data_IF_880723208690
#
_entry.id   IF_880723208690
#
_cell.length_a   1.000
_cell.length_b   1.000
_cell.length_c   1.000
_cell.angle_alpha   90.00
_cell.angle_beta   90.00
_cell.angle_gamma   90.00
#
_symmetry.space_group_name_H-M   'P 1'
#
loop_
_entity.id
_entity.type
_entity.pdbx_description
1 polymer ?
#
# COMPACT_ATOMS: atom_id res chain seq x y z
N UNK A 1 13.22 -5.51 2.09
CA UNK A 1 12.68 -4.12 3.00
C UNK A 1 14.18 -3.62 3.20
N UNK A 2 13.52 -2.16 2.66
CA UNK A 2 15.19 -1.45 3.46
C UNK A 2 15.36 -0.52 4.89
N UNK A 3 16.40 -0.56 5.03
CA UNK A 3 15.90 0.09 7.05
C UNK A 3 16.40 0.81 7.82
N UNK A 4 16.85 1.66 7.32
CA UNK A 4 16.34 3.18 8.40
C UNK A 4 15.69 3.45 9.30
N UNK A 5 15.90 4.13 10.50
CA UNK A 5 14.09 4.07 11.48
C UNK A 5 13.52 5.24 10.64
N UNK A 6 12.39 4.70 10.67
CA UNK A 6 10.98 5.80 10.63
C UNK A 6 10.41 5.78 11.72
N UNK A 7 11.18 5.41 12.75
CA UNK A 7 11.08 6.16 14.03
C UNK A 7 12.43 7.34 14.22
N UNK A 8 11.92 8.53 14.88
CA UNK A 8 13.15 9.03 15.77
C UNK A 8 13.79 8.41 16.60
N UNK A 9 15.11 8.19 16.29
CA UNK A 9 16.28 7.59 16.89
C UNK A 9 16.11 6.31 18.48
N UNK A 10 15.52 5.23 18.30
CA UNK A 10 15.34 4.27 19.11
C UNK A 10 15.14 2.97 18.19
N UNK A 11 15.94 2.07 18.05
CA UNK A 11 16.26 0.14 17.78
C UNK A 11 15.54 -0.52 16.98
N UNK A 12 16.06 -0.92 16.31
CA UNK A 12 16.90 -1.94 15.85
C UNK A 12 15.47 -2.74 14.46
N UNK A 13 15.89 -3.47 13.28
CA UNK A 13 16.32 -5.13 13.47
C UNK A 13 16.32 -5.93 12.43
N UNK A 14 17.38 -6.41 11.88
CA UNK A 14 17.37 -7.65 11.41
C UNK A 14 16.18 -8.52 11.08
N UNK A 15 16.23 -9.19 10.20
CA UNK A 15 16.35 -8.84 8.59
C UNK A 15 15.22 -9.15 7.49
N UNK A 16 15.08 -8.84 5.77
CA UNK A 16 14.82 -9.52 4.70
C UNK A 16 14.95 -10.49 4.09
N UNK A 17 15.09 -10.33 2.66
CA UNK A 17 14.24 -11.22 1.92
C UNK A 17 14.65 -11.61 0.16
N UNK A 18 13.97 -12.36 -0.79
CA UNK A 18 14.58 -12.66 -2.11
C UNK A 18 12.75 -13.01 -3.08
N UNK A 19 13.35 -12.17 -4.81
CA UNK A 19 12.29 -12.20 -5.39
C UNK A 19 11.68 -12.71 -6.52
N UNK A 20 10.78 -12.61 -7.07
CA UNK A 20 9.69 -13.86 -8.04
C UNK A 20 9.71 -13.24 -9.34
N UNK A 21 8.93 -14.22 -10.34
CA UNK A 21 8.46 -14.02 -11.59
C UNK A 21 7.01 -14.81 -11.92
N UNK A 22 5.97 -14.08 -11.31
CA UNK A 22 4.83 -14.77 -11.16
C UNK A 22 3.78 -14.14 -12.03
N UNK A 23 2.38 -14.57 -12.25
CA UNK A 23 1.00 -13.73 -12.24
C UNK A 23 -0.19 -14.29 -12.51
N UNK A 24 -0.67 -14.78 -13.66
CA UNK A 24 -1.83 -15.74 -13.55
C UNK A 24 -1.53 -16.90 -12.68
N UNK A 25 -0.49 -17.26 -12.55
CA UNK A 25 -0.01 -18.45 -11.28
C UNK A 25 -0.45 -17.77 -10.10
N UNK A 26 -0.40 -16.43 -9.60
CA UNK A 26 -0.56 -15.79 -8.49
C UNK A 26 -2.12 -16.23 -7.89
N UNK A 27 -3.09 -16.00 -8.30
CA UNK A 27 -3.87 -16.12 -7.88
C UNK A 27 -4.57 -17.29 -7.90
N UNK A 28 -4.02 -18.56 -8.50
CA UNK A 28 -4.22 -19.90 -8.07
C UNK A 28 -2.86 -20.79 -7.28
N UNK A 29 -1.96 -20.08 -6.99
CA UNK A 29 -0.39 -20.58 -6.29
C UNK A 29 -1.11 -19.49 -4.89
N UNK A 30 -2.12 -18.42 -4.51
CA UNK A 30 -2.16 -18.44 -3.08
C UNK A 30 -3.09 -19.20 -3.04
N UNK A 31 -4.18 -19.08 -3.77
CA UNK A 31 -5.24 -19.95 -3.47
C UNK A 31 -4.97 -21.36 -2.51
N UNK A 32 -4.05 -21.95 -3.68
CA UNK A 32 -3.63 -23.30 -3.71
C UNK A 32 -2.64 -23.67 -2.21
N UNK A 33 -2.19 -22.15 -1.07
CA UNK A 33 -1.42 -22.22 -0.20
C UNK A 33 -2.61 -22.29 0.66
N UNK A 34 -3.84 -22.12 0.59
CA UNK A 34 -5.26 -22.20 1.94
C UNK A 34 -5.80 -23.17 2.46
N UNK A 35 -5.10 -24.92 1.90
CA UNK A 35 -5.54 -25.51 2.04
C UNK A 35 -5.44 -26.65 3.59
N UNK A 36 -5.29 -26.02 4.46
CA UNK A 36 -4.67 -26.36 5.75
C UNK A 36 -6.05 -26.46 6.72
N UNK A 37 -6.73 -25.04 6.57
CA UNK A 37 -7.86 -24.51 7.34
C UNK A 37 -8.78 -25.28 7.91
N UNK A 38 -9.74 -24.75 8.63
CA UNK A 38 -11.11 -25.97 8.32
C UNK A 38 -11.57 -24.76 7.20
N UNK A 39 -12.36 -24.99 6.22
CA UNK A 39 -12.69 -23.52 5.13
C UNK A 39 -13.97 -22.99 5.82
N UNK A 40 -13.22 -21.68 6.30
CA UNK A 40 -14.47 -20.54 6.62
C UNK A 40 -15.15 -20.16 5.50
N UNK A 41 -16.53 -20.14 6.05
CA UNK A 41 -17.55 -19.73 4.73
C UNK A 41 -17.85 -18.11 5.20
N UNK A 42 -17.04 -17.27 3.60
CA UNK A 42 -17.85 -16.26 4.12
C UNK A 42 -19.08 -15.45 4.27
N UNK A 43 -20.22 -15.99 3.82
CA UNK A 43 -20.94 -15.90 4.27
C UNK A 43 -21.51 -15.63 5.62
N UNK A 44 -20.72 -16.77 6.57
CA UNK A 44 -21.03 -16.63 7.90
C UNK A 44 -20.28 -15.73 8.57
N UNK A 45 -19.05 -15.95 8.29
CA UNK A 45 -18.16 -14.58 8.53
C UNK A 45 -18.66 -13.56 8.27
N UNK A 46 -19.11 -12.79 7.30
CA UNK A 46 -19.66 -11.55 7.44
C UNK A 46 -21.40 -11.51 7.98
N UNK A 47 -22.27 -12.49 8.18
CA UNK A 47 -23.37 -12.40 9.25
C UNK A 47 -22.74 -12.56 10.44
N UNK A 48 -21.42 -12.95 10.97
CA UNK A 48 -20.87 -12.95 12.67
C UNK A 48 -20.07 -11.75 12.83
N UNK A 49 -20.26 -10.74 11.91
CA UNK A 49 -19.03 -9.38 11.72
C UNK A 49 -19.52 -8.47 13.12
N UNK A 50 -20.62 -8.98 13.61
CA UNK A 50 -21.42 -8.02 14.70
C UNK A 50 -20.94 -8.59 16.01
N UNK A 51 -20.41 -9.60 16.44
CA UNK A 51 -19.89 -10.71 17.12
C UNK A 51 -18.54 -11.14 17.10
N UNK A 52 -18.07 -11.19 15.58
CA UNK A 52 -16.41 -11.85 15.67
C UNK A 52 -15.48 -11.18 14.70
N UNK A 53 -14.52 -10.81 15.33
CA UNK A 53 -13.62 -9.99 14.71
C UNK A 53 -12.85 -11.33 13.81
N UNK A 54 -12.35 -10.68 12.32
CA UNK A 54 -11.43 -11.36 11.42
C UNK A 54 -9.97 -11.59 12.02
N UNK A 55 -9.31 -12.49 12.68
CA UNK A 55 -7.65 -12.42 12.19
C UNK A 55 -6.76 -12.12 11.29
N UNK A 56 -5.71 -11.25 10.91
CA UNK A 56 -4.93 -10.48 10.32
C UNK A 56 -5.27 -11.99 8.80
N UNK A 57 -4.79 -13.22 9.73
CA UNK A 57 -4.42 -14.19 8.87
C UNK A 57 -5.46 -15.26 8.52
N UNK A 58 -6.80 -14.74 8.66
CA UNK A 58 -8.09 -15.16 7.55
C UNK A 58 -8.44 -13.98 6.31
N UNK A 59 -7.70 -13.11 6.52
CA UNK A 59 -8.62 -11.54 5.48
C UNK A 59 -8.23 -12.38 4.34
N UNK A 60 -6.91 -12.41 4.04
CA UNK A 60 -7.27 -12.86 2.71
C UNK A 60 -7.62 -13.91 1.91
N UNK A 61 -7.62 -15.48 2.75
CA UNK A 61 -8.78 -16.31 2.61
C UNK A 61 -10.02 -15.89 1.96
N UNK A 62 -10.73 -14.83 3.15
CA UNK A 62 -11.94 -14.62 2.89
C UNK A 62 -12.59 -13.16 1.51
N UNK A 63 -11.10 -12.80 1.58
CA UNK A 63 -10.97 -11.73 0.24
C UNK A 63 -10.99 -12.86 -0.74
N UNK A 64 -10.67 -13.95 -1.41
CA UNK A 64 -10.39 -14.52 -2.17
C UNK A 64 -11.57 -15.46 -2.50
N UNK A 65 -12.28 -16.25 -1.64
CA UNK A 65 -13.30 -16.57 -1.26
C UNK A 65 -14.68 -15.71 -1.86
N UNK A 66 -14.87 -14.24 -1.27
CA UNK A 66 -15.65 -13.53 -2.04
C UNK A 66 -15.65 -13.22 -3.51
N UNK A 67 -14.31 -12.99 -3.82
CA UNK A 67 -13.82 -12.84 -5.24
C UNK A 67 -14.27 -13.92 -5.74
N UNK A 68 -14.03 -15.12 -5.50
CA UNK A 68 -14.57 -16.80 -6.42
C UNK A 68 -15.83 -16.51 -6.20
N UNK A 69 -16.98 -16.21 -5.61
CA UNK A 69 -18.15 -15.94 -5.46
C UNK A 69 -18.93 -15.16 -6.29
N UNK A 70 -18.16 -14.06 -6.24
CA UNK A 70 -18.51 -12.57 -6.97
C UNK A 70 -18.13 -13.09 -8.61
N UNK A 71 -17.53 -13.74 -8.82
CA UNK A 71 -16.64 -14.05 -10.59
C UNK A 71 -17.66 -14.84 -11.35
N UNK A 72 -17.35 -14.14 -12.98
CA UNK A 72 -18.83 -14.85 -14.04
C UNK A 72 -19.39 -15.90 -13.90
N UNK A 73 -18.28 -17.06 -13.50
CA UNK A 73 -18.27 -18.32 -13.50
C UNK A 73 -19.20 -19.01 -12.65
N UNK A 74 -19.80 -17.87 -11.36
CA UNK A 74 -20.20 -18.64 -10.36
C UNK A 74 -21.90 -18.12 -10.04
N UNK A 75 -22.58 -18.98 -9.31
CA UNK A 75 -23.84 -18.54 -9.18
C UNK A 75 -24.28 -17.20 -8.88
N UNK A 76 -25.01 -17.07 -9.71
CA UNK A 76 -25.39 -15.06 -9.02
C UNK A 76 -25.78 -15.05 -7.90
N UNK A 77 -25.13 -14.37 -6.80
CA UNK A 77 -25.68 -13.77 -5.36
C UNK A 77 -27.04 -13.15 -5.13
N UNK A 78 -27.64 -13.39 -4.62
CA UNK A 78 -28.97 -12.59 -4.20
C UNK A 78 -28.18 -10.90 -3.49
N UNK A 79 -29.30 -10.16 -3.59
CA UNK A 79 -29.31 -8.81 -3.03
C UNK A 79 -28.65 -8.56 -1.62
N UNK A 80 -29.33 -9.70 -1.06
CA UNK A 80 -29.02 -10.02 1.35
C UNK A 80 -27.58 -10.33 0.85
N UNK A 81 -26.79 -11.17 -0.05
CA UNK A 81 -25.22 -11.80 0.23
C UNK A 81 -24.94 -11.05 -0.65
N UNK A 82 -24.78 -9.88 -1.13
CA UNK A 82 -24.30 -9.17 -1.82
C UNK A 82 -24.27 -7.86 -0.41
N UNK A 83 -25.03 -7.48 -0.03
CA UNK A 83 -24.78 -6.47 1.30
C UNK A 83 -24.11 -7.42 2.17
N UNK A 84 -24.05 -8.16 2.56
CA UNK A 84 -23.68 -9.08 3.43
C UNK A 84 -21.91 -9.23 3.29
N UNK A 85 -21.82 -9.49 1.55
CA UNK A 85 -20.19 -9.34 1.29
C UNK A 85 -20.00 -7.72 0.93
N UNK A 86 -20.95 -6.90 0.62
CA UNK A 86 -20.32 -5.29 0.98
C UNK A 86 -19.78 -4.96 2.68
N UNK A 87 -20.34 -5.30 3.38
CA UNK A 87 -20.05 -4.88 4.62
C UNK A 87 -19.10 -5.71 4.98
N UNK A 88 -18.61 -7.35 4.87
CA UNK A 88 -17.58 -8.01 4.40
C UNK A 88 -16.00 -7.45 4.24
N UNK A 89 -16.60 -6.87 2.92
CA UNK A 89 -15.29 -6.11 1.88
C UNK A 89 -15.18 -4.89 3.02
N UNK A 90 -16.01 -3.82 3.10
CA UNK A 90 -15.73 -3.06 3.79
C UNK A 90 -14.84 -2.95 4.84
N UNK A 91 -14.78 -3.67 6.09
CA UNK A 91 -14.39 -4.31 7.40
C UNK A 91 -13.27 -4.87 6.87
N UNK A 92 -12.55 -5.67 6.25
CA UNK A 92 -11.47 -5.59 5.36
C UNK A 92 -10.74 -4.70 4.61
N UNK A 93 -11.28 -3.68 4.45
CA UNK A 93 -10.68 -2.78 3.61
C UNK A 93 -10.38 -3.02 2.09
N UNK A 94 -11.07 -3.92 1.96
CA UNK A 94 -10.92 -4.52 0.12
C UNK A 94 -11.58 -3.61 -0.69
N UNK A 95 -11.08 -2.16 -1.19
CA UNK A 95 -11.75 -1.32 -1.89
C UNK A 95 -11.90 -1.66 -3.42
N UNK A 96 -11.41 -2.47 -4.11
CA UNK A 96 -11.62 -3.28 -5.28
C UNK A 96 -12.90 -4.33 -5.37
N UNK A 97 -13.09 -4.68 -4.42
CA UNK A 97 -14.27 -5.69 -3.87
C UNK A 97 -15.46 -4.97 -3.82
N UNK A 98 -15.35 -3.82 -3.07
CA UNK A 98 -16.44 -3.13 -2.15
C UNK A 98 -17.08 -2.04 -4.00
N UNK A 99 -16.05 -2.20 -4.41
CA UNK A 99 -16.60 -0.71 -5.87
C UNK A 99 -17.27 -2.21 -6.89
N UNK A 100 -16.76 -3.08 -6.73
CA UNK A 100 -17.46 -4.11 -7.51
C UNK A 100 -18.66 -4.27 -7.69
N UNK A 101 -18.93 -4.61 -5.97
CA UNK A 101 -19.98 -4.96 -5.27
C UNK A 101 -20.93 -3.95 -5.35
N UNK A 102 -20.81 -2.63 -5.35
CA UNK A 102 -21.99 -1.39 -5.42
C UNK A 102 -22.11 -1.47 -6.89
N UNK A 103 -20.97 -1.94 -7.69
CA UNK A 103 -21.46 -1.85 -9.16
C UNK A 103 -22.93 -3.12 -9.36
N UNK A 104 -22.41 -4.31 -8.74
CA UNK A 104 -23.09 -5.37 -8.89
C UNK A 104 -24.94 -5.02 -8.37
N UNK A 105 -25.13 -4.74 -6.96
CA UNK A 105 -26.22 -3.47 -6.63
C UNK A 105 -26.90 -2.59 -7.48
N UNK A 106 -25.72 -1.47 -7.99
CA UNK A 106 -26.74 -0.53 -9.03
C UNK A 106 -27.51 -1.11 -10.40
N UNK A 107 -26.48 -2.70 -10.79
CA UNK A 107 -27.14 -3.29 -12.35
C UNK A 107 -28.50 -3.80 -11.67
N UNK A 108 -28.65 -4.52 -10.22
CA UNK A 108 -29.94 -5.16 -9.88
C UNK A 108 -31.07 -3.91 -9.29
N UNK A 109 -30.44 -3.10 -9.07
CA UNK A 109 -31.71 -1.92 -9.20
C UNK A 109 -32.22 -1.30 -10.35
N UNK A 110 -31.01 -1.10 -11.16
CA UNK A 110 -32.03 -0.49 -12.25
C UNK A 110 -32.60 -1.65 -13.22
N UNK A 111 -32.15 -3.09 -13.22
CA UNK A 111 -32.54 -3.63 -13.83
C UNK A 111 -34.01 -4.58 -13.47
N UNK A 112 -34.59 -4.11 -12.52
CA UNK A 112 -36.38 -4.23 -11.78
C UNK A 112 -37.04 -3.71 -12.27
N UNK A 113 -36.87 -2.54 -13.14
CA UNK A 113 -37.92 -1.51 -13.82
C UNK A 113 -38.70 -2.32 -14.73
N UNK A 114 -39.84 -3.59 -13.85
CA UNK A 114 -41.10 -3.58 -14.86
C UNK A 114 -42.26 -4.25 -14.56
N UNK A 115 -41.82 -5.21 -13.94
CA UNK A 115 -42.53 -6.74 -13.53
C UNK A 115 -42.64 -6.34 -11.67
N UNK A 116 -44.04 -6.06 -11.48
CA UNK A 116 -45.24 -6.00 -10.08
C UNK A 116 -44.68 -5.71 -8.97
N UNK A 117 -45.68 -5.01 -8.00
CA UNK A 117 -45.57 -4.48 -6.94
C UNK A 117 -45.41 -6.13 -5.79
N UNK A 118 -44.53 -5.75 -5.72
CA UNK A 118 -44.14 -6.75 -4.37
C UNK A 118 -44.65 -6.35 -2.95
N UNK A 119 -45.22 -6.19 -1.73
CA UNK A 119 -45.60 -5.68 -0.73
C UNK A 119 -45.53 -6.11 0.34
N UNK A 120 -43.61 -6.43 0.65
CA UNK A 120 -43.68 -6.64 2.01
C UNK A 120 -42.20 -6.15 2.07
N UNK A 121 -41.48 -4.94 3.12
CA UNK A 121 -40.31 -4.70 4.33
C UNK A 121 -38.90 -4.84 3.61
N UNK A 122 -38.85 -5.17 2.28
CA UNK A 122 -37.38 -4.73 2.06
C UNK A 122 -36.95 -4.07 1.61
N UNK A 123 -35.90 -3.24 2.25
CA UNK A 123 -35.17 -2.06 2.18
C UNK A 123 -34.69 -1.99 0.71
N UNK A 124 -35.27 -0.03 0.68
CA UNK A 124 -35.48 -0.14 -1.07
C UNK A 124 -33.90 0.93 -0.87
N UNK A 125 -32.66 -0.22 -1.07
CA UNK A 125 -31.71 0.13 -1.53
C UNK A 125 -31.03 1.72 -2.24
N UNK A 126 -30.35 2.59 -1.27
CA UNK A 126 -30.63 4.11 -1.94
C UNK A 126 -29.30 4.21 -2.67
N UNK A 127 -29.63 4.54 -3.98
CA UNK A 127 -28.52 4.27 -5.30
C UNK A 127 -27.72 5.47 -5.11
N UNK A 128 -28.04 6.86 -4.47
CA UNK A 128 -27.16 7.89 -4.43
C UNK A 128 -25.93 7.33 -3.12
N UNK A 129 -26.51 6.73 -2.21
CA UNK A 129 -25.46 5.91 -1.17
C UNK A 129 -24.47 4.84 -1.93
N UNK A 130 -24.93 3.96 -2.96
CA UNK A 130 -24.68 2.90 -3.20
C UNK A 130 -23.64 3.43 -4.31
N UNK A 131 -23.48 4.51 -5.42
CA UNK A 131 -22.33 5.73 -6.11
C UNK A 131 -21.54 6.36 -5.33
N UNK A 132 -22.25 6.80 -3.90
CA UNK A 132 -21.16 7.42 -2.91
C UNK A 132 -19.98 6.71 -2.45
N UNK A 133 -20.45 5.89 -2.07
CA UNK A 133 -19.84 4.17 -1.62
C UNK A 133 -19.01 3.36 -2.23
N UNK A 134 -19.12 3.74 -3.79
CA UNK A 134 -18.50 3.62 -4.74
C UNK A 134 -17.47 4.16 -5.02
N UNK A 135 -17.49 5.47 -5.19
CA UNK A 135 -17.19 6.69 -5.86
C UNK A 135 -16.02 6.81 -4.63
N UNK A 136 -16.10 6.46 -3.28
CA UNK A 136 -14.74 6.70 -2.12
C UNK A 136 -14.20 5.34 -2.29
N UNK A 137 -14.85 4.67 -2.23
CA UNK A 137 -13.74 3.01 -3.06
C UNK A 137 -13.16 3.37 -4.11
N UNK A 138 -12.99 3.55 -5.12
CA UNK A 138 -12.15 4.42 -6.61
C UNK A 138 -11.66 5.50 -6.08
N UNK A 139 -11.88 6.71 -5.06
CA UNK A 139 -11.25 7.98 -4.65
C UNK A 139 -9.80 6.59 -4.05
N UNK A 140 -10.34 5.87 -2.75
CA UNK A 140 -8.95 5.44 -2.27
C UNK A 140 -8.31 4.61 -3.13
N UNK A 141 -8.25 3.95 -4.36
CA UNK A 141 -7.29 3.18 -4.72
C UNK A 141 -6.51 4.82 -6.19
N UNK A 142 -7.15 5.71 -5.94
CA UNK A 142 -6.35 6.66 -6.73
C UNK A 142 -7.39 6.54 -8.05
N UNK A 143 -8.36 6.32 -8.68
CA UNK A 143 -9.27 6.06 -9.64
C UNK A 143 -10.26 6.65 -9.69
N UNK A 144 -9.60 8.23 -9.55
CA UNK A 144 -10.47 9.45 -9.22
C UNK A 144 -11.03 9.99 -10.56
N UNK A 145 -10.84 9.34 -11.89
CA UNK A 145 -11.22 9.47 -13.11
C UNK A 145 -12.52 8.69 -13.20
N UNK A 146 -12.62 7.36 -12.60
CA UNK A 146 -13.77 6.62 -12.54
C UNK A 146 -14.33 7.20 -11.48
N UNK A 147 -14.25 7.59 -10.38
CA UNK A 147 -14.88 7.46 -9.14
C UNK A 147 -15.55 8.95 -9.76
N UNK A 148 -15.30 10.14 -10.16
CA UNK A 148 -16.10 11.54 -10.52
C UNK A 148 -17.46 11.04 -11.76
N UNK A 149 -17.01 10.20 -12.52
CA UNK A 149 -17.57 9.77 -13.57
C UNK A 149 -19.12 8.53 -12.85
N UNK A 150 -18.77 7.73 -11.58
CA UNK A 150 -19.75 7.80 -10.96
C UNK A 150 -20.73 8.52 -10.30
N UNK A 151 -20.20 9.71 -9.98
CA UNK A 151 -21.10 11.02 -9.16
C UNK A 151 -21.81 11.66 -10.04
N UNK A 152 -20.80 12.04 -11.23
CA UNK A 152 -21.92 12.97 -12.59
C UNK A 152 -22.55 11.68 -13.32
N UNK A 153 -22.42 10.78 -13.14
CA UNK A 153 -23.73 9.48 -14.05
C UNK A 153 -24.83 9.91 -12.95
N UNK A 154 -25.44 9.72 -11.48
CA UNK A 154 -25.69 10.04 -10.86
C UNK A 154 -26.06 11.48 -10.77
N UNK A 155 -25.85 12.22 -10.72
CA UNK A 155 -26.20 13.81 -10.73
C UNK A 155 -26.55 14.24 -12.19
N UNK A 156 -26.83 13.42 -13.30
CA UNK A 156 -27.16 13.75 -14.39
C UNK A 156 -28.42 13.27 -14.20
N UNK A 157 -29.09 12.54 -13.08
CA UNK A 157 -30.28 11.89 -12.66
C UNK A 157 -30.86 12.68 -11.51
N UNK A 158 -30.00 13.35 -10.51
CA UNK A 158 -29.94 14.01 -9.28
C UNK A 158 -29.91 15.23 -9.51
N UNK A 159 -29.11 16.43 -10.04
CA UNK A 159 -29.23 17.44 -10.57
C UNK A 159 -28.75 18.55 -9.29
N UNK A 160 -29.38 18.50 -8.18
CA UNK A 160 -29.17 19.19 -6.99
C UNK A 160 -29.56 18.75 -5.31
N UNK A 161 -28.85 17.27 -5.72
CA UNK A 161 -28.78 16.22 -4.62
C UNK A 161 -27.41 16.69 -3.99
N UNK A 162 -27.92 17.49 -2.41
CA UNK A 162 -26.33 18.05 -1.88
C UNK A 162 -25.25 16.91 -1.22
N UNK A 163 -25.61 15.77 -1.08
CA UNK A 163 -24.86 14.75 -1.06
C UNK A 163 -24.08 14.59 -1.98
N UNK A 164 -24.35 14.16 -3.49
CA UNK A 164 -23.77 13.99 -4.49
C UNK A 164 -22.85 15.10 -4.99
N UNK A 165 -23.17 16.46 -4.91
CA UNK A 165 -22.65 17.89 -5.30
C UNK A 165 -21.12 18.14 -4.06
N UNK A 166 -21.41 17.60 -2.77
CA UNK A 166 -20.78 17.44 -1.62
C UNK A 166 -19.70 16.49 -2.11
N UNK A 167 -19.98 15.18 -2.34
CA UNK A 167 -18.65 13.87 -3.07
C UNK A 167 -18.08 14.52 -3.72
N UNK A 168 -18.86 14.87 -5.09
CA UNK A 168 -18.27 15.05 -5.93
C UNK A 168 -16.82 16.38 -6.29
N UNK A 169 -17.29 17.46 -5.52
CA UNK A 169 -16.32 18.26 -5.04
C UNK A 169 -15.37 18.40 -4.37
N UNK A 170 -15.39 17.21 -3.51
CA UNK A 170 -14.06 16.41 -2.37
C UNK A 170 -13.50 15.70 -3.52
N UNK A 171 -13.90 15.05 -3.83
CA UNK A 171 -12.96 13.39 -4.56
C UNK A 171 -12.58 14.62 -5.70
N UNK A 172 -12.78 15.81 -6.69
CA UNK A 172 -12.42 16.87 -7.55
C UNK A 172 -10.91 17.03 -6.76
N UNK A 173 -11.35 17.80 -5.75
CA UNK A 173 -10.71 18.64 -4.40
C UNK A 173 -9.12 17.82 -4.15
N UNK A 174 -9.29 16.96 -4.00
CA UNK A 174 -8.19 15.46 -3.62
C UNK A 174 -7.51 15.43 -5.18
N UNK A 175 -7.86 14.84 -5.86
CA UNK A 175 -7.62 14.49 -6.96
C UNK A 175 -6.32 15.83 -7.85
N UNK A 176 -6.99 17.37 -7.07
CA UNK A 176 -6.23 18.62 -7.21
C UNK A 176 -5.13 18.82 -6.19
N UNK A 177 -5.74 18.41 -5.17
CA UNK A 177 -4.53 18.07 -3.88
C UNK A 177 -3.41 17.11 -3.82
N UNK A 178 -3.13 16.20 -5.10
CA UNK A 178 -1.61 15.19 -5.64
C UNK A 178 -0.62 15.98 -5.86
N UNK A 179 0.19 16.17 -5.00
CA UNK A 179 1.19 16.58 -5.14
C UNK A 179 2.14 16.40 -6.98
N UNK A 180 1.46 15.01 -7.19
CA UNK A 180 2.56 14.51 -8.86
C UNK A 180 1.38 14.40 -9.47
N UNK A 181 1.27 13.97 -10.90
CA UNK A 181 0.10 13.73 -12.31
C UNK A 181 0.42 12.68 -11.48
N UNK A 182 -1.34 12.15 -11.80
CA UNK A 182 -1.69 10.76 -11.77
C UNK A 182 -0.65 9.73 -12.72
N UNK A 183 -0.28 10.54 -14.04
CA UNK A 183 0.71 9.42 -15.02
C UNK A 183 1.88 9.32 -14.23
N UNK A 184 2.43 10.20 -13.34
CA UNK A 184 3.85 9.94 -12.80
C UNK A 184 4.00 8.85 -11.36
N UNK A 185 2.09 8.40 -10.77
CA UNK A 185 2.46 7.63 -10.03
C UNK A 185 1.83 6.75 -10.16
N UNK A 186 0.66 6.64 -11.51
CA UNK A 186 0.75 4.86 -11.94
C UNK A 186 1.56 3.94 -12.49
N UNK A 187 2.00 2.96 -11.76
CA UNK A 187 2.84 1.53 -12.89
C UNK A 187 2.13 0.13 -12.67
N UNK A 188 1.21 -0.22 -13.85
CA UNK A 188 0.20 -1.14 -13.49
C UNK A 188 0.95 -2.27 -13.10
N UNK A 189 0.52 -3.36 -12.09
CA UNK A 189 -0.78 -3.00 -11.76
C UNK A 189 -1.25 -2.03 -10.18
N UNK A 190 0.06 -1.51 -10.39
CA UNK A 190 0.23 -0.52 -8.69
C UNK A 190 0.33 1.15 -9.08
N UNK A 191 -0.11 1.61 -7.79
CA UNK A 191 -0.20 3.32 -8.05
C UNK A 191 0.37 3.57 -6.66
N UNK A 192 1.19 4.85 -6.40
CA UNK A 192 1.75 5.26 -5.17
C UNK A 192 0.93 6.71 -5.00
N UNK A 193 0.13 6.43 -4.02
CA UNK A 193 -0.98 7.46 -3.36
C UNK A 193 0.48 8.10 -2.27
N UNK A 194 -0.09 9.39 -2.04
CA UNK A 194 0.46 10.31 -0.72
C UNK A 194 -0.09 9.60 0.50
N UNK A 195 0.72 8.93 1.59
CA UNK A 195 0.38 8.19 2.79
C UNK A 195 -0.80 9.51 3.72
N UNK A 196 -2.23 8.72 3.69
CA UNK A 196 -2.95 9.97 4.34
C UNK A 196 -3.58 9.06 4.82
N UNK A 197 -4.56 9.85 6.49
CA UNK A 197 -5.49 9.19 7.31
C UNK A 197 -6.57 8.14 6.72
N UNK A 198 -7.02 8.35 5.47
CA UNK A 198 -7.89 7.49 4.75
C UNK A 198 -7.16 6.04 5.06
N UNK A 199 -6.22 5.89 4.73
CA UNK A 199 -4.90 4.67 4.55
C UNK A 199 -4.83 3.75 6.31
N UNK A 200 -5.69 4.66 6.93
CA UNK A 200 -5.57 4.06 8.25
C UNK A 200 -5.61 2.21 8.52
N UNK A 201 -6.77 2.25 8.21
CA UNK A 201 -7.19 0.97 8.21
C UNK A 201 -7.02 -0.39 7.64
N UNK A 202 -6.73 -0.15 6.36
CA UNK A 202 -5.77 -0.87 5.48
C UNK A 202 -4.37 -0.88 5.62
N UNK A 203 -3.85 -0.17 6.64
CA UNK A 203 -2.18 -0.05 7.14
C UNK A 203 -2.00 -0.84 8.26
N UNK A 204 -3.28 -1.18 9.06
CA UNK A 204 -3.42 -1.50 10.03
C UNK A 204 -3.39 -3.17 9.94
N UNK A 205 -4.26 -4.06 8.57
CA UNK A 205 -4.24 -5.09 7.69
C UNK A 205 -2.77 -5.27 7.97
N UNK A 206 -2.18 -4.83 6.95
CA UNK A 206 -0.89 -5.21 5.96
C UNK A 206 0.10 -5.38 7.33
N UNK A 207 0.01 -4.46 8.32
CA UNK A 207 1.25 -3.65 9.23
C UNK A 207 1.33 -5.04 10.81
N UNK A 208 -0.20 -5.73 10.64
CA UNK A 208 -0.47 -6.72 12.16
C UNK A 208 0.56 -7.68 12.06
N UNK A 209 1.72 -8.15 11.08
CA UNK A 209 2.34 -8.72 11.10
C UNK A 209 3.86 -8.29 11.65
N UNK A 210 3.99 -8.71 13.01
CA UNK A 210 5.18 -8.11 13.93
C UNK A 210 6.23 -8.64 13.26
N UNK A 211 6.64 -8.90 11.89
CA UNK A 211 7.83 -8.96 11.43
C UNK A 211 8.16 -7.87 10.86
N UNK A 212 7.01 -7.39 9.46
CA UNK A 212 7.11 -6.02 9.08
C UNK A 212 7.74 -5.27 10.10
N UNK A 213 7.14 -4.10 11.27
CA UNK A 213 7.79 -3.26 12.29
C UNK A 213 9.33 -3.93 12.59
N UNK A 214 9.74 -5.02 12.73
CA UNK A 214 11.45 -5.25 12.63
C UNK A 214 12.06 -4.76 11.35
N UNK A 215 11.61 -5.96 10.72
CA UNK A 215 12.57 -5.71 9.09
C UNK A 215 12.03 -4.35 8.55
N UNK A 216 11.72 -3.38 9.02
CA UNK A 216 11.76 -1.85 8.39
C UNK A 216 11.83 -1.19 9.10
N UNK A 217 12.13 -1.53 10.76
CA UNK A 217 12.59 -0.31 11.72
C UNK A 217 11.83 0.31 11.93
N UNK A 218 10.32 0.41 12.38
CA UNK A 218 9.00 1.40 12.40
C UNK A 218 8.12 1.26 13.84
N UNK A 219 7.28 2.07 14.21
CA UNK A 219 6.81 2.22 15.70
C UNK A 219 6.04 0.87 15.53
N UNK A 220 6.15 0.25 17.15
CA UNK A 220 4.80 -0.18 17.57
C UNK A 220 3.76 0.96 18.03
N UNK A 221 2.75 1.05 16.89
CA UNK A 221 1.45 1.41 17.62
C UNK A 221 0.83 0.53 17.99
N UNK A 222 -0.25 0.93 19.17
CA UNK A 222 -0.90 0.18 20.20
C UNK A 222 -2.42 1.01 20.36
N UNK A 223 -2.68 2.26 19.54
CA UNK A 223 -4.02 2.59 18.86
C UNK A 223 -3.48 3.48 17.52
N UNK A 224 -4.97 3.82 17.03
CA UNK A 224 -4.75 4.67 15.72
C UNK A 224 -4.43 6.31 15.96
N UNK A 225 -4.13 7.09 17.46
CA UNK A 225 -3.75 8.19 17.45
C UNK A 225 -2.67 8.30 17.53
N UNK A 226 -1.66 7.16 17.97
CA UNK A 226 -0.36 6.92 17.96
C UNK A 226 0.52 6.97 16.64
N UNK A 227 -0.59 6.00 15.22
CA UNK A 227 -0.59 5.97 13.99
C UNK A 227 -0.56 7.52 13.58
N UNK A 228 -1.69 8.00 13.61
CA UNK A 228 -2.06 9.50 13.09
C UNK A 228 -0.73 10.63 13.94
N UNK A 229 -0.51 10.42 15.39
CA UNK A 229 0.57 11.21 15.40
C UNK A 229 2.10 10.69 14.30
N UNK A 230 2.38 9.82 14.20
CA UNK A 230 3.67 9.31 13.61
C UNK A 230 3.71 9.63 11.93
N UNK A 231 2.40 9.69 11.50
CA UNK A 231 2.34 10.16 10.00
C UNK A 231 2.47 11.70 10.01
N UNK A 232 1.74 12.53 11.25
CA UNK A 232 1.94 14.09 11.12
C UNK A 232 3.29 14.40 11.53
N UNK A 233 3.92 13.64 12.37
CA UNK A 233 5.89 13.67 11.90
C UNK A 233 6.26 13.49 10.87
N UNK A 234 6.15 12.68 10.25
CA UNK A 234 6.57 12.03 9.22
C UNK A 234 6.08 13.51 8.04
N UNK A 235 5.12 13.99 7.93
CA UNK A 235 4.47 15.30 7.22
C UNK A 235 5.17 16.62 7.16
N UNK A 236 5.90 16.72 8.61
CA UNK A 236 6.40 18.07 8.99
C UNK A 236 8.18 17.33 8.59
N UNK A 237 8.48 16.63 8.49
CA UNK A 237 10.09 16.16 8.36
C UNK A 237 9.97 16.76 6.71
N UNK A 238 11.46 17.52 6.65
CA UNK A 238 11.38 18.73 5.08
C UNK A 238 12.01 17.51 4.41
N UNK A 239 11.57 17.07 3.26
CA UNK A 239 12.09 16.37 2.30
C UNK A 239 12.01 14.72 2.40
N UNK A 240 11.29 14.45 3.83
CA UNK A 240 10.72 12.83 3.57
C UNK A 240 9.53 13.10 2.50
N UNK A 241 8.88 12.05 2.01
CA UNK A 241 7.87 12.13 0.84
C UNK A 241 7.55 10.03 1.16
N UNK A 242 6.17 9.74 1.60
CA UNK A 242 5.69 8.75 2.09
C UNK A 242 4.28 8.49 1.49
N UNK A 243 4.50 6.74 0.72
CA UNK A 243 3.41 6.82 -0.53
C UNK A 243 2.41 5.37 0.30
N UNK A 244 1.45 5.24 0.37
CA UNK A 244 0.68 4.48 0.19
C UNK A 244 1.25 3.72 -1.28
N UNK A 245 1.34 2.05 -1.49
CA UNK A 245 1.68 0.84 -2.69
C UNK A 245 0.28 0.49 -2.78
N UNK A 246 -0.50 0.77 -3.70
CA UNK A 246 -2.01 0.45 -3.81
C UNK A 246 -1.75 -0.50 -5.01
N UNK A 247 -2.67 -1.58 -5.01
CA UNK A 247 -2.70 -2.34 -6.38
C UNK A 247 -4.20 -2.60 -6.50
N UNK A 248 -4.65 -2.34 -7.97
CA UNK A 248 -5.59 -2.49 -8.65
C UNK A 248 -6.55 -3.60 -7.79
N UNK A 249 -6.19 -4.61 -7.78
CA UNK A 249 -6.90 -5.71 -7.42
C UNK A 249 -6.79 -5.82 -5.96
N UNK A 250 -6.23 -5.31 -5.17
CA UNK A 250 -5.61 -5.70 -3.79
C UNK A 250 -6.25 -4.37 -2.90
N UNK A 251 -6.31 -3.05 -3.37
CA UNK A 251 -6.06 -2.11 -2.61
C UNK A 251 -4.69 -1.98 -1.62
N UNK A 252 -4.81 -1.15 -0.91
CA UNK A 252 -3.09 -0.89 -0.05
C UNK A 252 -2.39 -2.35 0.16
N UNK A 253 -1.47 -2.25 -0.25
CA UNK A 253 -0.79 -3.56 0.25
C UNK A 253 0.60 -3.41 0.67
N UNK A 254 1.08 -2.25 1.36
CA UNK A 254 2.33 -1.64 1.79
C UNK A 254 2.74 -0.21 1.93
N UNK A 255 3.78 -0.11 2.06
CA UNK A 255 4.30 1.06 1.90
C UNK A 255 5.63 1.47 1.32
N UNK A 256 5.84 2.90 0.54
CA UNK A 256 7.16 3.06 0.53
C UNK A 256 7.24 5.04 1.15
N UNK A 257 8.80 4.99 1.09
CA UNK A 257 9.21 5.96 1.37
C UNK A 257 10.46 7.06 0.89
N UNK A 258 10.81 7.92 0.56
CA UNK A 258 12.17 8.31 -0.32
C UNK A 258 12.23 9.68 0.80
N UNK A 259 13.38 9.94 1.64
CA UNK A 259 14.26 10.92 2.25
C UNK A 259 14.91 11.69 0.97
N UNK A 260 15.11 12.81 0.66
CA UNK A 260 16.03 13.88 -0.46
C UNK A 260 16.44 14.74 -0.04
N UNK A 261 17.74 14.99 0.17
CA UNK A 261 18.79 15.89 0.76
C UNK A 261 19.67 16.07 -0.10
N UNK A 262 19.62 17.42 -0.38
CA UNK A 262 20.39 17.90 -1.61
C UNK A 262 20.38 17.34 -3.12
N UNK A 263 19.33 16.32 -3.50
CA UNK A 263 19.79 15.63 -4.52
C UNK A 263 20.09 14.40 -4.16
N UNK A 264 20.73 14.31 -3.09
CA UNK A 264 21.13 12.14 -2.24
C UNK A 264 19.65 12.21 -1.81
N UNK A 265 19.50 10.96 -2.69
CA UNK A 265 17.70 10.23 -2.02
C UNK A 265 17.95 9.31 -0.90
N UNK A 266 17.54 9.11 -0.38
CA UNK A 266 17.73 7.46 0.93
C UNK A 266 16.22 6.51 0.72
N UNK A 267 15.82 5.75 0.48
CA UNK A 267 14.42 5.38 0.24
C UNK A 267 13.92 3.63 1.01
N UNK A 268 13.16 3.80 1.50
CA UNK A 268 12.61 2.54 2.45
C UNK A 268 11.11 1.61 1.55
N UNK A 269 10.95 0.51 1.77
CA UNK A 269 9.86 -0.05 1.53
C UNK A 269 9.34 -1.10 2.21
N UNK A 270 8.42 -1.29 2.26
CA UNK A 270 7.73 -2.57 3.16
C UNK A 270 6.52 -2.85 2.71
N UNK A 271 5.83 -4.21 1.88
CA UNK A 271 4.60 -4.82 1.61
C UNK A 271 4.15 -5.95 3.02
N UNK A 272 2.76 -5.82 3.19
CA UNK A 272 2.20 -7.08 3.82
C UNK A 272 2.18 -8.44 3.49
N UNK A 273 2.14 -9.16 4.28
CA UNK A 273 3.13 -10.64 4.30
C UNK A 273 2.47 -11.21 2.86
N UNK A 274 1.53 -11.28 3.13
CA UNK A 274 0.60 -11.65 1.20
C UNK A 274 1.28 -11.09 -0.04
N UNK A 275 1.67 -10.02 -0.16
CA UNK A 275 2.06 -9.43 -1.09
C UNK A 275 3.87 -9.97 -1.36
N UNK A 276 4.27 -10.39 -0.25
CA UNK A 276 5.83 -10.48 -0.36
C UNK A 276 6.26 -11.72 -1.83
N UNK A 277 7.31 -11.58 -1.92
CA UNK A 277 8.29 -12.55 -3.35
C UNK A 277 8.03 -12.20 -4.45
N UNK A 278 6.25 -11.91 -5.00
CA UNK A 278 5.08 -11.27 -5.89
C UNK A 278 5.91 -10.12 -7.10
N UNK A 279 7.21 -9.53 -6.51
CA UNK A 279 7.81 -8.54 -7.23
C UNK A 279 7.22 -7.40 -7.16
N UNK A 280 6.28 -6.81 -6.47
CA UNK A 280 5.30 -5.61 -6.13
C UNK A 280 6.54 -4.71 -5.67
N UNK A 281 7.63 -4.83 -4.66
CA UNK A 281 7.98 -4.51 -4.20
C UNK A 281 9.33 -3.66 -5.27
N UNK A 282 9.60 -4.43 -5.68
CA UNK A 282 10.80 -3.80 -7.21
C UNK A 282 10.13 -2.52 -7.92
N UNK A 283 8.69 -3.05 -8.11
CA UNK A 283 8.03 -2.56 -9.41
C UNK A 283 7.46 -0.73 -8.02
N UNK A 284 7.14 -0.90 -7.45
CA UNK A 284 7.34 -0.16 -6.64
C UNK A 284 8.13 0.66 -6.06
N UNK A 285 9.11 0.92 -6.01
CA UNK A 285 10.63 1.36 -5.65
C UNK A 285 10.92 2.03 -7.04
N UNK A 286 10.83 1.23 -8.22
CA UNK A 286 11.04 1.70 -9.60
C UNK A 286 10.14 2.38 -9.96
N UNK A 287 9.18 2.83 -9.00
CA UNK A 287 8.49 4.00 -9.61
C UNK A 287 9.00 4.77 -8.52
N UNK A 288 8.65 5.10 -7.23
CA UNK A 288 9.34 6.24 -6.70
C UNK A 288 10.56 6.55 -7.12
N UNK A 289 11.74 5.79 -7.73
CA UNK A 289 12.62 6.33 -8.31
C UNK A 289 12.57 7.25 -9.38
N UNK A 290 11.54 6.81 -10.11
CA UNK A 290 11.14 7.48 -11.28
C UNK A 290 10.34 9.01 -10.55
N UNK A 291 9.93 9.25 -10.23
CA UNK A 291 9.32 10.20 -9.04
C UNK A 291 10.09 11.43 -8.76
N UNK A 292 11.36 10.70 -8.19
CA UNK A 292 12.52 11.44 -7.33
C UNK A 292 13.13 11.94 -8.35
N UNK A 293 13.85 11.79 -9.71
CA UNK A 293 14.45 11.65 -10.56
C UNK A 293 13.53 13.03 -11.19
N UNK A 294 12.61 12.95 -11.43
CA UNK A 294 11.75 14.12 -12.00
C UNK A 294 11.11 14.83 -11.31
N UNK A 295 11.06 15.19 -9.72
CA UNK A 295 10.33 15.87 -9.11
C UNK A 295 11.53 16.51 -8.43
N UNK A 296 12.05 16.04 -7.75
CA UNK A 296 12.98 16.09 -6.55
C UNK A 296 14.64 16.19 -6.73
N UNK A 297 14.69 16.48 -7.99
CA UNK A 297 16.27 16.69 -9.00
C UNK A 297 17.45 15.41 -8.31
N UNK A 298 16.76 14.35 -8.16
CA UNK A 298 17.41 13.13 -7.59
C UNK A 298 18.57 12.56 -8.59
N UNK A 299 20.11 13.28 -8.03
CA UNK A 299 21.27 12.10 -8.94
C UNK A 299 21.66 11.04 -8.54
N UNK A 300 20.94 10.59 -7.39
CA UNK A 300 21.69 9.27 -6.68
C UNK A 300 20.86 8.84 -5.54
N UNK A 301 20.50 7.57 -5.22
CA UNK A 301 19.71 6.90 -4.68
C UNK A 301 20.70 6.01 -3.71
N UNK A 302 20.48 5.91 -2.15
CA UNK A 302 21.04 5.02 -1.48
C UNK A 302 19.72 4.13 -0.62
N UNK A 303 20.46 2.88 -0.17
CA UNK A 303 19.60 2.09 0.84
C UNK A 303 20.38 1.40 1.56
N UNK A 304 19.91 1.10 2.33
CA UNK A 304 20.60 -0.16 3.66
C UNK A 304 19.59 -1.37 3.57
N UNK A 305 19.89 -2.03 3.77
CA UNK A 305 19.49 -3.76 3.82
C UNK A 305 20.27 -4.77 4.87
N UNK A 306 19.61 -5.03 5.54
CA UNK A 306 20.59 -6.21 6.67
C UNK A 306 21.15 -7.83 6.26
N UNK A 307 21.61 -8.15 6.44
CA UNK A 307 22.25 -9.55 6.01
C UNK A 307 21.08 -11.17 5.49
N UNK A 308 20.67 -11.38 6.78
CA UNK A 308 20.15 -12.94 6.36
C UNK A 308 18.79 -12.87 5.52
N UNK A 309 18.20 -13.68 4.38
CA UNK A 309 17.26 -13.48 3.72
C UNK A 309 16.32 -14.34 3.09
N UNK A 310 15.09 -14.03 2.98
CA UNK A 310 13.61 -14.93 2.17
C UNK A 310 13.27 -14.65 0.76
N UNK A 311 11.92 -13.48 1.45
CA UNK A 311 10.82 -13.03 0.84
C UNK A 311 11.00 -11.63 -0.38
N UNK A 312 11.87 -10.35 -0.48
CA UNK A 312 12.14 -9.75 -1.49
C UNK A 312 13.57 -9.35 -1.67
N UNK A 313 14.50 -8.83 -1.01
CA UNK A 313 15.89 -8.23 -1.29
C UNK A 313 16.52 -8.21 -2.33
N UNK A 314 16.75 -9.55 -3.52
CA UNK A 314 17.87 -9.56 -4.40
C UNK A 314 17.09 -8.59 -5.52
N UNK A 315 15.47 -8.29 -5.02
CA UNK A 315 15.35 -6.71 -5.99
C UNK A 315 16.23 -5.63 -5.84
N UNK A 316 17.21 -5.25 -4.99
CA UNK A 316 18.34 -4.11 -4.90
C UNK A 316 19.07 -4.36 -6.62
N UNK A 317 19.66 -5.81 -6.45
CA UNK A 317 20.20 -5.91 -7.54
C UNK A 317 19.53 -5.84 -8.76
N UNK A 318 17.92 -6.67 -8.72
CA UNK A 318 17.16 -6.11 -10.18
C UNK A 318 16.94 -4.91 -10.28
N UNK A 319 16.91 -4.15 -9.27
CA UNK A 319 17.16 -2.78 -9.00
C UNK A 319 18.00 -2.05 -9.99
N UNK A 320 19.29 -2.36 -9.97
CA UNK A 320 20.42 -2.12 -10.69
C UNK A 320 21.43 -1.66 -9.36
N UNK A 321 21.20 -1.48 -8.13
CA UNK A 321 21.30 -0.90 -6.81
C UNK A 321 22.75 -1.84 -6.45
N UNK A 322 23.94 -1.44 -6.55
CA UNK A 322 25.30 -2.21 -6.55
C UNK A 322 25.54 -1.65 -4.73
N UNK A 323 26.25 -3.37 -3.84
CA UNK A 323 26.18 -3.32 -2.50
C UNK A 323 27.62 -2.34 -2.63
N UNK A 324 27.53 -1.46 -1.42
CA UNK A 324 28.66 -1.06 -0.96
C UNK A 324 29.83 -1.81 0.17
N UNK A 325 31.00 -1.84 -0.10
CA UNK A 325 31.51 -2.52 0.93
C UNK A 325 32.30 -1.53 2.26
N UNK A 326 31.09 -1.00 2.98
CA UNK A 326 31.69 -0.07 4.58
C UNK A 326 31.29 -0.86 5.51
N UNK A 327 32.05 -0.77 6.03
CA UNK A 327 32.18 -1.58 7.45
C UNK A 327 31.29 -0.50 8.34
N UNK A 328 30.40 -1.08 8.93
CA UNK A 328 29.10 0.34 9.94
C UNK A 328 29.77 -0.36 11.21
N UNK A 329 29.71 0.59 12.26
CA UNK A 329 30.28 0.09 13.97
C UNK A 329 29.27 -0.75 14.64
N UNK A 330 29.23 -1.43 15.40
CA UNK A 330 28.72 -2.06 16.26
C UNK A 330 27.90 -0.80 16.94
N UNK A 331 26.12 -1.22 17.13
CA UNK A 331 25.73 -2.13 17.07
C UNK A 331 25.08 -2.88 15.55
N UNK A 332 25.50 -1.66 14.78
CA UNK A 332 24.80 -1.96 13.48
C UNK A 332 25.47 -2.46 12.41
N UNK A 333 26.42 -3.42 12.60
CA UNK A 333 27.66 -3.96 11.83
C UNK A 333 27.15 -5.42 11.15
N UNK A 334 25.80 -5.27 10.45
CA UNK A 334 24.68 -6.03 10.58
C UNK A 334 23.93 -5.26 9.33
N UNK A 335 23.92 -4.62 8.71
CA UNK A 335 23.26 -3.58 8.09
C UNK A 335 24.38 -3.75 6.72
N UNK A 336 24.03 -3.71 5.34
CA UNK A 336 24.81 -3.53 4.12
C UNK A 336 23.95 -2.62 3.52
N UNK A 337 24.91 -1.30 3.14
CA UNK A 337 24.82 -0.19 1.94
C UNK A 337 24.51 -0.09 1.10
N UNK A 338 23.72 -0.16 0.09
CA UNK A 338 23.16 -0.13 -1.47
C UNK A 338 23.61 1.46 -2.21
N UNK A 339 23.78 1.49 -3.76
CA UNK A 339 24.77 2.45 -4.19
C UNK A 339 23.47 2.56 -5.43
N UNK A 340 22.20 3.69 -5.76
CA UNK A 340 22.35 3.80 -7.20
C UNK A 340 21.98 5.26 -8.17
N UNK A 341 23.60 5.52 -8.78
CA UNK A 341 23.85 6.48 -9.27
C UNK A 341 24.96 6.40 -10.54
N UNK A 342 25.41 7.84 -10.70
CA UNK A 342 27.17 7.80 -11.63
C UNK A 342 28.31 7.31 -10.76
N UNK A 343 28.96 6.70 -11.99
CA UNK A 343 30.01 6.15 -10.78
C UNK A 343 30.85 7.32 -10.06
N UNK A 344 31.37 6.44 -9.01
CA UNK A 344 32.04 7.50 -7.81
C UNK A 344 33.32 6.61 -7.22
N UNK A 345 34.02 7.51 -7.13
CA UNK A 345 35.01 6.64 -6.24
C UNK A 345 34.77 6.24 -4.73
N UNK A 346 35.45 5.50 -4.06
CA UNK A 346 35.01 5.10 -2.94
C UNK A 346 35.39 6.11 -1.93
N UNK A 347 35.85 6.95 -2.39
CA UNK A 347 36.15 7.84 -0.76
C UNK A 347 34.49 8.85 -0.82
N UNK A 348 34.26 9.65 -2.52
CA UNK A 348 32.99 10.33 -2.63
C UNK A 348 32.16 9.88 -1.99
N UNK A 349 31.45 8.31 -2.22
CA UNK A 349 30.57 7.62 -1.90
C UNK A 349 30.31 7.46 0.19
N UNK A 350 31.86 7.02 0.21
CA UNK A 350 31.77 7.39 1.80
C UNK A 350 31.16 8.67 2.37
N UNK A 351 32.21 9.70 1.66
CA UNK A 351 32.07 10.75 2.44
C UNK A 351 30.70 11.06 2.27
N UNK A 352 29.57 10.95 0.89
CA UNK A 352 28.26 11.18 0.46
C UNK A 352 27.82 10.58 1.72
N UNK A 353 27.51 9.25 1.55
CA UNK A 353 26.83 8.60 2.44
C UNK A 353 26.67 9.20 4.19
N UNK A 354 28.36 9.06 4.37
CA UNK A 354 28.47 9.63 5.91
C UNK A 354 27.58 10.94 6.56
N UNK A 355 27.64 11.82 5.04
CA UNK A 355 26.90 13.39 5.21
C UNK A 355 25.46 12.99 5.50
N UNK A 356 24.86 12.18 4.12
CA UNK A 356 23.68 11.78 4.33
C UNK A 356 23.07 11.39 5.85
N UNK A 357 24.06 10.38 6.07
CA UNK A 357 23.65 10.16 7.75
C UNK A 357 23.65 11.16 8.60
N UNK A 358 24.60 11.59 8.38
CA UNK A 358 24.35 12.75 9.30
C UNK A 358 23.38 13.92 9.44
N UNK A 359 22.89 13.25 8.16
CA UNK A 359 21.62 14.94 7.80
C UNK A 359 20.48 14.25 8.47
N UNK A 360 20.42 12.57 8.58
CA UNK A 360 19.52 12.20 8.57
C UNK A 360 19.19 11.68 10.20
N UNK A 361 20.18 12.21 11.10
CA UNK A 361 20.08 12.35 12.41
C UNK A 361 20.42 10.74 12.93
N UNK A 362 21.43 9.88 12.21
CA UNK A 362 21.30 8.93 12.31
C UNK A 362 22.61 8.30 13.50
N UNK A 363 22.35 7.58 14.15
CA UNK A 363 22.49 6.61 14.98
C UNK A 363 24.12 5.70 14.02
N UNK A 364 23.62 5.93 13.09
CA UNK A 364 25.45 5.25 12.18
C UNK A 364 26.24 5.61 11.58
N UNK A 365 27.12 4.98 12.50
CA UNK A 365 28.63 5.81 12.01
C UNK A 365 29.12 4.45 11.19
N UNK A 366 30.15 5.10 10.18
CA UNK A 366 30.65 4.16 9.19
C UNK A 366 32.28 4.23 10.01
N UNK A 367 32.79 2.97 9.22
CA UNK A 367 34.09 2.36 9.98
C UNK A 367 35.18 3.02 8.61
N UNK A 368 36.32 4.06 9.33
CA UNK A 368 36.97 4.94 8.54
C UNK A 368 38.35 3.92 7.78
N UNK A 369 38.38 2.61 7.97
CA UNK A 369 39.41 1.83 7.63
C UNK A 369 39.72 2.08 6.50
N UNK A 370 39.57 2.34 5.33
CA UNK A 370 39.32 2.05 4.06
C UNK A 370 40.56 3.46 3.47
N UNK A 371 40.79 4.66 4.24
CA UNK A 371 41.58 5.66 4.09
C UNK A 371 42.80 6.01 4.41
N UNK A 372 43.19 5.45 5.99
CA UNK A 372 44.29 5.54 6.46
C UNK A 372 45.47 5.82 5.39
N UNK A 373 46.23 6.78 5.04
CA UNK A 373 47.32 7.22 3.99
C UNK A 373 48.25 5.76 4.09
N UNK A 374 48.52 5.65 2.54
CA UNK A 374 49.67 4.98 2.48
C UNK A 374 50.83 5.16 2.86
N UNK A 375 51.54 4.55 3.62
CA UNK A 375 52.98 5.08 4.29
C UNK A 375 54.01 4.96 3.53
#
# INVERSE_FOLDING_TARGET
MATASLIPTSERNQVNSVSAYQQTAELNALSALSTAGRAVNWLQAADMLAHNQVGAGQRLELMLQMRQALAPESPALSQAQLLLASDLAGYLSDWPLLASICGKLLEINQGGSKTNLNPSGTETLNINELCIKQSYCLEQMGLYSEALAVLENQLLARPFDPELITNYEYCKSQRQQLPFALTDLQDDPLMLLPLSEQHLENFSWQYADSRIRKLCNLPKFTSNEQWLQWLNSCRQERGLYLFAVMHIEWGFIGSVSLEVYQGVGFFYYWLGADFQGQGYGPKAVARLLALAQRYFAQDCCYAKVYHHNVPSQKAMAKLGFTPLNFEIKPPFANETFYYLGPEKSQWDLYRELNWLLQAQDSELELEEKYFAPCK
#
